data_IF_914909775558
#
_entry.id   IF_914909775558
#
_cell.length_a   1.000
_cell.length_b   1.000
_cell.length_c   1.000
_cell.angle_alpha   90.00
_cell.angle_beta   90.00
_cell.angle_gamma   90.00
#
_symmetry.space_group_name_H-M   'P 1'
#
loop_
_entity.id
_entity.type
_entity.pdbx_description
1 polymer ?
#
# COMPACT_ATOMS: atom_id res chain seq x y z
N UNK A 1 34.72 8.54 -6.77
CA UNK A 1 33.35 7.89 -5.84
C UNK A 1 33.04 7.89 -7.16
N UNK A 2 32.80 5.93 -6.94
CA UNK A 2 31.65 5.77 -7.78
C UNK A 2 30.25 6.16 -8.14
N UNK A 3 29.49 6.99 -8.89
CA UNK A 3 28.34 6.87 -8.95
C UNK A 3 27.09 5.53 -9.10
N UNK A 4 27.13 5.14 -7.50
CA UNK A 4 26.14 4.02 -7.06
C UNK A 4 25.23 4.12 -8.15
N UNK A 5 24.84 3.60 -9.02
CA UNK A 5 23.19 3.30 -9.47
C UNK A 5 22.50 3.27 -8.04
N UNK A 6 21.12 4.30 -8.40
CA UNK A 6 19.94 4.13 -7.58
C UNK A 6 19.54 3.06 -6.98
N UNK A 7 18.86 2.72 -6.01
CA UNK A 7 18.75 1.51 -5.93
C UNK A 7 17.41 0.63 -6.00
N UNK A 8 16.50 2.07 -6.43
CA UNK A 8 15.31 1.93 -6.85
C UNK A 8 14.87 2.41 -8.23
N UNK A 9 15.73 2.72 -8.95
CA UNK A 9 15.70 2.90 -10.31
C UNK A 9 14.72 1.80 -11.16
N UNK A 10 13.74 2.68 -12.20
CA UNK A 10 12.90 1.64 -12.98
C UNK A 10 12.11 1.19 -11.84
N UNK A 11 11.76 1.09 -10.59
CA UNK A 11 10.89 0.38 -9.86
C UNK A 11 9.88 1.26 -9.39
N UNK A 12 8.56 0.27 -9.53
CA UNK A 12 7.21 0.65 -9.75
C UNK A 12 6.36 0.28 -8.15
N UNK A 13 5.74 1.37 -7.42
CA UNK A 13 5.43 0.62 -6.08
C UNK A 13 4.61 1.56 -5.67
N UNK A 14 3.50 0.91 -4.65
CA UNK A 14 2.38 1.20 -4.35
C UNK A 14 2.53 1.59 -2.45
N UNK A 15 2.18 2.99 -2.23
CA UNK A 15 2.25 2.94 -1.04
C UNK A 15 1.07 3.59 -0.23
N UNK A 16 0.63 2.69 0.83
CA UNK A 16 -0.75 3.00 1.62
C UNK A 16 -0.01 3.67 2.94
N UNK A 17 -1.18 4.48 3.64
CA UNK A 17 -0.97 4.81 4.96
C UNK A 17 -0.36 6.09 4.75
N UNK A 18 -0.17 6.99 4.29
CA UNK A 18 -0.05 8.28 4.45
C UNK A 18 -0.96 9.18 4.83
N UNK A 19 -0.85 9.75 5.89
CA UNK A 19 -2.11 10.58 6.38
C UNK A 19 -1.68 11.73 6.53
N UNK A 20 0.03 12.11 6.74
CA UNK A 20 0.54 13.63 6.51
C UNK A 20 2.36 13.53 5.93
N UNK A 21 3.05 14.55 5.99
CA UNK A 21 4.34 14.87 6.10
C UNK A 21 5.21 14.18 7.06
N UNK A 22 4.20 13.44 8.07
CA UNK A 22 5.46 13.08 9.08
C UNK A 22 5.41 11.39 9.63
N UNK A 23 4.04 10.60 8.58
CA UNK A 23 3.87 9.53 8.28
C UNK A 23 5.01 8.90 8.16
N UNK A 24 5.15 7.73 8.68
CA UNK A 24 6.23 6.42 8.11
C UNK A 24 6.39 6.52 6.94
N UNK A 25 5.04 6.30 6.22
CA UNK A 25 5.01 5.84 4.53
C UNK A 25 5.08 7.11 3.88
N UNK A 26 5.10 8.13 4.59
CA UNK A 26 5.54 9.49 3.36
C UNK A 26 6.92 9.50 3.86
N UNK A 27 8.12 9.04 4.60
CA UNK A 27 9.14 8.76 5.14
C UNK A 27 9.88 7.92 3.82
N UNK A 28 9.10 6.83 4.24
CA UNK A 28 9.61 5.86 3.23
C UNK A 28 9.31 5.99 1.59
N UNK A 29 8.50 6.66 1.10
CA UNK A 29 8.31 7.18 -0.20
C UNK A 29 9.31 8.37 -0.69
N UNK A 30 9.23 9.56 -0.06
CA UNK A 30 10.63 10.40 -0.28
C UNK A 30 12.23 9.35 -0.43
N UNK A 31 12.09 8.59 0.65
CA UNK A 31 13.78 7.77 0.13
C UNK A 31 13.31 6.73 -0.97
N UNK A 32 12.45 6.12 -0.96
CA UNK A 32 12.56 5.36 -2.52
C UNK A 32 12.70 6.56 -3.62
N UNK A 33 11.99 7.70 -3.51
CA UNK A 33 11.97 8.85 -4.72
C UNK A 33 13.32 8.98 -5.17
N UNK A 34 13.99 9.37 -3.77
CA UNK A 34 15.49 9.75 -3.41
C UNK A 34 16.24 8.96 -4.55
N UNK A 35 16.05 7.65 -4.46
CA UNK A 35 16.84 6.56 -4.95
C UNK A 35 16.24 6.22 -6.59
N UNK A 36 15.44 6.49 -7.29
CA UNK A 36 15.04 6.54 -8.40
C UNK A 36 13.68 6.05 -8.78
N UNK A 37 12.49 5.39 -7.74
CA UNK A 37 11.78 4.84 -7.99
C UNK A 37 10.29 5.53 -7.90
N UNK A 38 9.76 4.82 -8.30
CA UNK A 38 8.56 5.65 -8.99
C UNK A 38 7.25 4.86 -8.24
N UNK A 39 6.50 5.67 -7.48
CA UNK A 39 5.06 5.53 -6.78
C UNK A 39 3.71 6.14 -7.34
N UNK A 40 2.80 4.95 -6.47
CA UNK A 40 1.28 5.61 -6.12
C UNK A 40 1.47 5.76 -5.32
N UNK A 41 0.24 6.03 -4.84
CA UNK A 41 -0.62 6.34 -3.29
C UNK A 41 -1.87 5.98 -3.53
N UNK A 42 -2.42 5.68 -2.28
CA UNK A 42 -3.67 5.44 -1.69
C UNK A 42 -4.18 6.21 -0.88
N UNK A 43 -5.66 6.68 -0.25
CA UNK A 43 -6.27 7.54 0.12
C UNK A 43 -7.36 6.89 0.68
N UNK A 44 -8.40 7.01 1.99
CA UNK A 44 -9.71 6.87 2.15
C UNK A 44 -10.18 8.06 2.68
N UNK A 45 -10.64 8.58 1.95
CA UNK A 45 -11.96 9.95 2.16
C UNK A 45 -11.42 10.92 2.02
N UNK A 46 -12.25 12.04 1.75
CA UNK A 46 -11.65 13.56 1.13
C UNK A 46 -10.45 14.30 2.09
N UNK A 47 -10.54 14.01 3.84
CA UNK A 47 -9.74 14.67 3.69
C UNK A 47 -8.31 14.31 4.23
N UNK A 48 -8.24 12.83 3.56
CA UNK A 48 -6.43 13.17 3.31
C UNK A 48 -6.03 12.88 1.86
N UNK A 49 -7.00 12.98 0.82
CA UNK A 49 -7.17 13.24 -0.43
C UNK A 49 -6.14 14.89 -0.42
N UNK A 50 -6.58 15.59 0.34
CA UNK A 50 -6.57 16.66 1.06
C UNK A 50 -4.91 17.18 1.11
N UNK A 51 -4.59 16.19 1.68
CA UNK A 51 -3.31 16.01 2.62
C UNK A 51 -2.31 15.60 1.84
N UNK A 52 -2.57 14.46 1.07
CA UNK A 52 -1.51 13.54 0.10
C UNK A 52 -1.73 14.16 -1.45
N UNK A 53 -2.70 14.95 -1.83
CA UNK A 53 -2.10 15.44 -3.01
C UNK A 53 -1.27 16.21 -3.29
N UNK A 54 -1.09 16.92 -2.09
CA UNK A 54 0.56 18.17 -2.58
C UNK A 54 1.62 17.58 -2.31
N UNK A 55 1.66 16.07 -0.93
CA UNK A 55 2.59 15.41 -0.93
C UNK A 55 3.06 14.96 -2.17
N UNK A 56 2.20 14.07 -2.93
CA UNK A 56 2.31 13.36 -4.10
C UNK A 56 3.23 14.06 -5.31
N UNK A 57 2.04 15.29 -5.29
CA UNK A 57 3.17 16.26 -6.66
C UNK A 57 4.70 16.80 -6.33
N UNK A 58 5.16 16.78 -5.08
CA UNK A 58 6.43 17.08 -4.58
C UNK A 58 7.42 16.16 -5.13
N UNK A 59 6.82 14.94 -5.52
CA UNK A 59 7.77 13.75 -5.70
C UNK A 59 7.40 13.40 -7.36
N UNK A 60 6.68 13.89 -7.80
CA UNK A 60 6.43 13.71 -8.82
C UNK A 60 5.41 12.14 -9.64
N UNK A 61 4.61 12.11 -8.35
CA UNK A 61 3.40 11.25 -8.42
C UNK A 61 2.45 11.55 -8.81
N UNK A 62 1.68 11.37 -10.12
CA UNK A 62 0.28 11.66 -10.98
C UNK A 62 -0.94 10.61 -9.91
N UNK A 63 -0.65 9.55 -9.53
CA UNK A 63 -1.30 8.00 -8.92
C UNK A 63 -1.87 8.02 -7.76
N UNK A 64 -3.00 8.55 -7.21
CA UNK A 64 -3.29 8.40 -6.09
C UNK A 64 -4.68 8.27 -5.98
N UNK A 65 -5.35 6.83 -5.91
CA UNK A 65 -6.23 6.21 -5.34
C UNK A 65 -7.23 6.43 -4.39
N UNK A 66 -8.57 6.39 -4.37
CA UNK A 66 -9.45 5.93 -3.26
C UNK A 66 -9.21 4.00 -3.12
N UNK A 67 -9.39 4.05 -1.58
CA UNK A 67 -8.63 2.65 -0.96
C UNK A 67 -9.41 2.25 0.23
N UNK A 68 -10.63 1.44 0.30
CA UNK A 68 -10.86 1.16 1.42
C UNK A 68 -10.56 -0.28 1.41
N UNK A 69 -9.31 -0.33 2.27
CA UNK A 69 -8.76 -1.80 2.35
C UNK A 69 -9.92 -3.07 2.82
N UNK A 70 -11.01 -2.90 3.69
CA UNK A 70 -12.04 -3.48 3.93
C UNK A 70 -12.90 -3.92 2.80
N UNK A 71 -12.68 -3.39 1.67
CA UNK A 71 -13.66 -3.13 0.98
C UNK A 71 -13.07 -4.05 -0.71
N UNK A 72 -13.36 -4.94 -1.24
CA UNK A 72 -12.72 -5.96 -1.97
C UNK A 72 -12.78 -5.66 -3.21
N UNK A 73 -14.13 -4.64 -3.44
CA UNK A 73 -14.03 -4.06 -4.90
C UNK A 73 -12.93 -2.49 -4.95
N UNK A 74 -12.95 -1.79 -4.01
CA UNK A 74 -11.86 -1.06 -3.95
C UNK A 74 -10.76 -0.98 -4.08
N UNK A 75 -10.50 -2.42 -3.76
CA UNK A 75 -8.61 -3.18 -4.06
C UNK A 75 -8.62 -3.56 -4.89
N UNK A 76 -9.49 -4.17 -5.93
CA UNK A 76 -9.21 -4.53 -6.68
C UNK A 76 -9.14 -3.33 -7.95
N UNK A 77 -10.22 -2.54 -8.05
CA UNK A 77 -9.99 -0.67 -8.82
C UNK A 77 -8.25 -0.55 -8.56
N UNK A 78 -7.86 0.02 -7.65
CA UNK A 78 -6.78 -0.03 -7.35
C UNK A 78 -5.39 -0.85 -7.90
N UNK A 79 -5.91 -2.09 -7.93
CA UNK A 79 -4.72 -2.36 -8.86
C UNK A 79 -4.97 -2.89 -10.05
N UNK A 80 -6.29 -3.30 -10.87
CA UNK A 80 -6.93 -2.80 -12.24
C UNK A 80 -6.38 -1.86 -12.95
N UNK A 81 -5.92 -0.02 -11.65
CA UNK A 81 -5.98 0.83 -12.65
C UNK A 81 -4.39 0.79 -12.59
N UNK A 82 -3.37 0.21 -11.45
CA UNK A 82 -2.06 0.10 -11.74
C UNK A 82 -1.53 -0.96 -12.60
N UNK A 83 -2.41 -2.19 -12.76
CA UNK A 83 -2.26 -2.86 -14.28
C UNK A 83 -2.33 -1.98 -15.30
N UNK A 84 -3.28 -1.33 -15.67
CA UNK A 84 -3.49 -0.22 -17.13
C UNK A 84 -2.02 0.25 -16.85
N UNK A 85 -1.86 1.11 -16.23
CA UNK A 85 -0.50 2.19 -16.09
C UNK A 85 0.70 2.03 -16.30
N UNK A 86 0.77 0.91 -15.09
CA UNK A 86 2.36 0.40 -15.59
C UNK A 86 2.51 -1.03 -15.42
N UNK A 87 1.74 -2.02 -15.77
CA UNK A 87 1.43 -3.23 -16.10
C UNK A 87 1.51 -4.28 -14.52
N UNK A 88 2.92 -3.88 -13.84
CA UNK A 88 3.20 -4.59 -12.78
C UNK A 88 4.02 -3.22 -11.89
N UNK A 89 3.47 -3.93 -10.30
CA UNK A 89 4.37 -3.30 -9.12
C UNK A 89 5.47 -3.71 -8.78
N UNK A 90 6.54 -3.41 -8.56
CA UNK A 90 8.14 -4.15 -7.41
C UNK A 90 8.12 -4.48 -6.32
N UNK A 91 7.42 -3.39 -5.82
CA UNK A 91 6.95 -3.44 -4.27
C UNK A 91 5.64 -2.51 -3.65
N UNK A 92 5.09 -3.31 -2.87
CA UNK A 92 4.03 -2.75 -2.05
C UNK A 92 4.41 -2.44 -0.59
N UNK A 93 3.67 -1.24 -0.03
CA UNK A 93 4.38 -0.62 1.62
C UNK A 93 2.62 0.01 1.96
N UNK A 94 2.23 -1.40 3.06
CA UNK A 94 0.97 -1.23 3.90
C UNK A 94 1.96 -0.87 5.02
N UNK A 95 1.41 0.80 5.57
CA UNK A 95 1.46 1.31 6.86
C UNK A 95 0.09 1.56 7.05
N UNK A 96 -0.87 0.95 7.30
CA UNK A 96 -2.22 1.18 7.42
C UNK A 96 -2.37 0.37 8.55
N UNK A 97 -2.74 1.38 9.80
CA UNK A 97 -3.47 1.09 11.14
C UNK A 97 -4.36 1.61 11.08
N UNK A 98 -5.48 1.32 11.89
CA UNK A 98 -6.76 1.90 12.66
C UNK A 98 -7.51 1.14 13.96
N UNK A 99 -7.96 1.83 14.75
CA UNK A 99 -8.52 1.45 15.85
C UNK A 99 -9.46 2.10 16.14
N UNK A 100 -10.82 1.84 16.76
CA UNK A 100 -11.40 2.66 17.12
C UNK A 100 -11.18 4.10 18.17
N UNK A 101 -11.29 5.10 17.99
CA UNK A 101 -10.21 6.12 18.57
C UNK A 101 -10.87 6.31 20.53
N UNK A 102 -12.45 6.20 20.66
CA UNK A 102 -12.88 5.99 21.65
C UNK A 102 -12.20 4.83 22.77
N UNK A 103 -12.03 3.31 22.24
CA UNK A 103 -11.74 2.69 22.89
C UNK A 103 -9.96 2.59 22.89
N UNK A 104 -9.07 3.38 22.56
CA UNK A 104 -7.70 3.63 22.77
C UNK A 104 -7.84 4.42 24.33
N UNK A 105 -9.03 4.81 24.64
CA UNK A 105 -8.85 5.25 25.85
C UNK A 105 -9.25 4.46 27.05
N UNK A 106 -8.57 4.01 28.24
CA UNK A 106 -8.90 3.46 29.26
C UNK A 106 -8.18 2.38 29.49
N UNK A 107 -8.10 1.18 29.71
CA UNK A 107 -7.51 -0.02 30.00
C UNK A 107 -7.50 -1.28 28.40
N UNK A 108 -6.97 -1.57 27.88
CA UNK A 108 -6.54 -2.59 27.24
C UNK A 108 -7.79 -3.74 27.31
N UNK A 109 -7.56 -4.38 28.23
CA UNK A 109 -8.53 -5.61 28.87
C UNK A 109 -9.83 -5.08 28.56
N UNK A 110 -10.65 -3.76 28.23
CA UNK A 110 -12.11 -3.21 28.27
C UNK A 110 -12.37 -3.02 26.63
N UNK A 111 -11.17 -3.42 25.86
CA UNK A 111 -11.27 -3.57 24.47
C UNK A 111 -12.47 -4.24 23.58
N UNK A 112 -13.70 -4.44 23.16
CA UNK A 112 -13.92 -4.95 23.04
C UNK A 112 -14.36 -5.80 21.50
N UNK A 113 -14.85 -7.10 21.75
CA UNK A 113 -14.48 -8.31 20.47
C UNK A 113 -15.06 -7.85 19.05
N UNK A 114 -15.18 -6.88 19.08
CA UNK A 114 -16.00 -5.72 17.64
C UNK A 114 -14.60 -5.14 17.49
N UNK A 115 -14.11 -4.19 17.83
CA UNK A 115 -13.05 -2.89 17.82
C UNK A 115 -11.72 -3.92 17.92
N UNK A 116 -11.16 -5.07 18.28
CA UNK A 116 -9.90 -5.84 18.15
C UNK A 116 -10.20 -6.64 17.31
N UNK A 117 -11.16 -7.32 16.48
CA UNK A 117 -11.47 -7.95 15.52
C UNK A 117 -11.37 -6.82 14.20
N UNK A 118 -12.22 -5.98 14.37
CA UNK A 118 -11.81 -4.51 13.31
C UNK A 118 -10.36 -4.04 12.98
N UNK A 119 -10.33 -3.89 14.22
CA UNK A 119 -8.28 -3.72 14.17
C UNK A 119 -7.46 -4.26 13.70
N UNK A 120 -7.48 -5.64 13.63
CA UNK A 120 -6.31 -6.31 13.12
C UNK A 120 -7.07 -7.01 11.81
N UNK A 121 -8.38 -6.56 11.53
CA UNK A 121 -8.75 -6.79 9.85
C UNK A 121 -8.06 -5.84 8.90
N UNK A 122 -8.10 -4.47 9.61
CA UNK A 122 -7.66 -3.39 9.20
C UNK A 122 -6.19 -2.96 8.84
N UNK A 123 -5.68 -3.49 10.42
CA UNK A 123 -4.04 -3.08 10.28
C UNK A 123 -3.26 -4.36 10.10
N UNK A 124 -3.89 -5.88 9.81
CA UNK A 124 -3.27 -7.17 9.71
C UNK A 124 -3.25 -7.75 8.69
N UNK A 125 -4.72 -7.82 8.65
CA UNK A 125 -5.02 -8.65 7.42
C UNK A 125 -5.02 -8.11 6.35
N UNK A 126 -5.29 -7.22 5.99
CA UNK A 126 -5.49 -6.21 4.86
C UNK A 126 -4.12 -6.25 3.70
N UNK A 127 -3.02 -6.53 4.54
CA UNK A 127 -1.97 -6.79 4.47
C UNK A 127 -1.81 -8.07 3.18
N UNK A 128 -2.10 -9.20 3.84
CA UNK A 128 -2.28 -10.48 3.20
C UNK A 128 -3.07 -10.17 2.16
N UNK A 129 -4.15 -10.36 1.74
CA UNK A 129 -5.09 -9.82 0.93
C UNK A 129 -4.60 -8.89 -0.33
N UNK A 130 -3.76 -7.66 0.37
CA UNK A 130 -2.96 -6.79 -0.66
C UNK A 130 -1.71 -7.64 -1.17
N UNK A 131 -0.98 -8.27 -0.76
CA UNK A 131 0.14 -9.60 -1.14
C UNK A 131 -0.67 -9.94 -2.24
N UNK A 132 -1.93 -10.57 -1.94
CA UNK A 132 -2.21 -11.79 -2.93
C UNK A 132 -2.95 -11.21 -4.28
N UNK A 133 -3.21 -9.86 -4.18
CA UNK A 133 -3.64 -9.36 -5.06
C UNK A 133 -2.39 -8.68 -6.13
N UNK A 134 -1.60 -7.92 -5.64
CA UNK A 134 -0.05 -7.66 -6.32
C UNK A 134 0.28 -8.93 -6.84
N UNK A 135 0.32 -10.07 -5.91
CA UNK A 135 0.88 -11.14 -6.72
C UNK A 135 0.71 -11.51 -8.29
N UNK A 136 -0.91 -11.25 -7.89
CA UNK A 136 -1.61 -12.07 -9.46
C UNK A 136 -1.40 -10.95 -10.79
N UNK A 137 -0.73 -9.63 -10.02
CA UNK A 137 -0.39 -8.80 -11.26
C UNK A 137 1.53 -9.14 -11.62
N UNK A 138 2.27 -9.90 -10.88
CA UNK A 138 3.35 -10.19 -11.02
C UNK A 138 3.25 -11.45 -11.71
N UNK A 139 2.40 -12.34 -11.74
CA UNK A 139 2.07 -13.97 -12.77
C UNK A 139 1.63 -13.60 -13.91
N UNK A 140 1.45 -12.65 -14.70
CA UNK A 140 0.52 -12.79 -16.03
C UNK A 140 1.48 -12.68 -17.16
N UNK A 141 3.03 -12.99 -16.33
CA UNK A 141 4.20 -13.55 -17.94
C UNK A 141 3.64 -15.16 -17.56
N UNK A 142 2.73 -15.89 -18.38
CA UNK A 142 3.31 -17.31 -18.11
C UNK A 142 4.20 -18.30 -17.33
N UNK A 143 4.03 -18.30 -16.68
CA UNK A 143 5.18 -19.82 -15.94
C UNK A 143 3.73 -20.38 -15.66
N UNK A 144 4.09 -21.97 -16.37
CA UNK A 144 3.05 -22.80 -15.94
C UNK A 144 4.14 -23.36 -14.79
N UNK A 145 3.97 -23.41 -13.39
CA UNK A 145 4.32 -24.30 -12.46
C UNK A 145 3.73 -25.55 -13.05
N UNK A 146 4.53 -26.40 -13.05
CA UNK A 146 4.22 -27.78 -13.62
C UNK A 146 3.70 -28.61 -12.18
N UNK A 147 2.85 -28.99 -11.56
CA UNK A 147 2.64 -29.72 -10.07
C UNK A 147 3.59 -30.83 -10.17
N UNK A 148 4.09 -30.62 -8.80
CA UNK A 148 5.08 -31.38 -8.26
C UNK A 148 4.20 -32.66 -8.06
N UNK A 149 4.42 -34.07 -9.02
CA UNK A 149 4.01 -35.22 -8.42
C UNK A 149 4.29 -35.33 -7.26
N UNK A 150 3.27 -35.49 -6.13
CA UNK A 150 3.26 -36.38 -5.05
C UNK A 150 3.83 -37.98 -5.38
N UNK A 151 4.58 -38.02 -4.30
CA UNK A 151 4.95 -39.41 -4.47
C UNK A 151 4.43 -39.67 -3.03
#
# INVERSE_FOLDING_TARGET
>A
MGDSMPVMMGKRGLVMGVANDRSIAWGIAKAVHHHGGELAFTYQGDALLKRINPLANSIDSDIILPCDVTDEESVDEVFSTLSEKWGKIDFLIHAIAFSDREELKGAYIDTSAENFSNTLMVSCYSFTTLCRKARRQTSNKKTRVRPSRAY
#
